data_IF_585932150987
#
_entry.id   IF_585932150987
#
_cell.length_a   1.000
_cell.length_b   1.000
_cell.length_c   1.000
_cell.angle_alpha   90.00
_cell.angle_beta   90.00
_cell.angle_gamma   90.00
#
_symmetry.space_group_name_H-M   'P 1'
#
loop_
_entity.id
_entity.type
_entity.pdbx_description
1 polymer ?
#
# COMPACT_ATOMS: atom_id res chain seq x y z
N UNK A 1 -22.19 -38.06 25.92
CA UNK A 1 -20.33 -37.50 25.34
C UNK A 1 -20.88 -36.22 25.17
N UNK A 2 -20.39 -35.77 26.09
CA UNK A 2 -20.17 -33.85 26.02
C UNK A 2 -18.33 -33.72 25.39
N UNK A 3 -18.84 -32.97 24.48
CA UNK A 3 -18.03 -32.21 23.50
C UNK A 3 -17.17 -31.32 24.59
N UNK A 4 -15.61 -31.35 25.12
CA UNK A 4 -15.13 -30.33 25.56
C UNK A 4 -14.42 -29.06 24.42
N UNK A 5 -15.22 -27.79 24.66
CA UNK A 5 -14.78 -26.68 23.63
C UNK A 5 -13.02 -26.68 23.30
N UNK A 6 -12.62 -26.92 22.40
CA UNK A 6 -10.99 -26.77 22.46
C UNK A 6 -11.04 -25.50 22.75
N UNK A 7 -9.99 -25.09 23.25
CA UNK A 7 -9.15 -23.82 24.17
C UNK A 7 -8.75 -23.38 22.37
N UNK A 8 -9.01 -21.67 22.22
CA UNK A 8 -8.44 -21.35 21.58
C UNK A 8 -7.14 -20.65 22.01
N UNK A 9 -6.04 -21.43 21.14
CA UNK A 9 -4.42 -21.36 21.52
C UNK A 9 -4.40 -19.22 21.20
N UNK A 10 -4.22 -18.41 22.08
CA UNK A 10 -4.23 -17.21 21.68
C UNK A 10 -2.22 -17.58 21.26
N UNK A 11 -2.47 -16.97 19.38
CA UNK A 11 -1.12 -16.90 18.76
C UNK A 11 0.14 -15.81 19.81
N UNK A 12 0.88 -15.94 19.66
CA UNK A 12 1.85 -15.30 20.40
C UNK A 12 2.35 -14.34 19.25
N UNK A 13 1.91 -12.74 20.04
CA UNK A 13 2.38 -11.66 19.51
C UNK A 13 3.87 -11.47 18.82
N UNK A 14 3.93 -11.16 17.69
CA UNK A 14 5.33 -10.93 17.07
C UNK A 14 6.09 -10.12 17.99
N UNK A 15 7.56 -10.25 18.00
CA UNK A 15 8.57 -9.07 18.72
C UNK A 15 8.20 -7.89 17.90
N UNK A 16 8.10 -6.69 18.27
CA UNK A 16 8.46 -5.37 18.02
C UNK A 16 10.19 -5.62 16.70
N UNK A 17 11.25 -5.96 16.92
CA UNK A 17 11.82 -5.89 16.11
C UNK A 17 11.26 -6.68 14.98
N UNK A 18 10.74 -8.25 15.21
CA UNK A 18 10.68 -8.65 13.87
C UNK A 18 9.70 -8.52 13.05
N UNK A 19 8.27 -7.63 13.78
CA UNK A 19 7.18 -6.97 13.15
C UNK A 19 7.83 -5.68 11.94
N UNK A 20 8.80 -4.92 12.68
CA UNK A 20 9.65 -3.74 11.70
C UNK A 20 10.07 -4.58 10.94
N UNK A 21 11.16 -5.68 10.74
CA UNK A 21 11.94 -6.02 10.17
C UNK A 21 10.95 -6.34 8.77
N UNK A 22 9.79 -7.42 9.02
CA UNK A 22 9.07 -7.87 7.90
C UNK A 22 8.28 -6.50 7.14
N UNK A 23 7.91 -5.40 8.53
CA UNK A 23 6.81 -4.22 7.63
C UNK A 23 7.96 -3.49 6.44
N UNK A 24 9.23 -3.50 7.01
CA UNK A 24 10.26 -2.79 5.90
C UNK A 24 10.35 -3.65 5.06
N UNK A 25 10.63 -5.02 5.08
CA UNK A 25 11.15 -6.05 3.81
C UNK A 25 9.50 -6.08 3.01
N UNK A 26 8.16 -6.22 3.52
CA UNK A 26 6.81 -5.92 2.86
C UNK A 26 6.70 -4.82 2.16
N UNK A 27 6.86 -3.61 2.76
CA UNK A 27 7.65 -2.33 2.14
C UNK A 27 8.00 -2.22 0.58
N UNK A 28 9.58 -2.40 0.69
CA UNK A 28 10.35 -2.97 -0.99
C UNK A 28 9.73 -3.77 -1.29
N UNK A 29 9.54 -5.00 -1.06
CA UNK A 29 9.16 -5.97 -2.18
C UNK A 29 8.15 -5.66 -2.97
N UNK A 30 6.75 -4.92 -1.87
CA UNK A 30 5.57 -4.46 -2.67
C UNK A 30 5.43 -3.93 -3.38
N UNK A 31 5.75 -2.53 -3.02
CA UNK A 31 6.40 -1.38 -4.24
C UNK A 31 7.32 -1.54 -5.14
N UNK A 32 8.32 -2.41 -5.13
CA UNK A 32 8.60 -2.86 -6.41
C UNK A 32 8.06 -3.51 -7.32
N UNK A 33 6.94 -4.59 -7.13
CA UNK A 33 6.60 -5.66 -7.29
C UNK A 33 5.21 -4.92 -8.35
N UNK A 34 5.06 -4.49 -7.53
CA UNK A 34 3.62 -3.06 -8.16
C UNK A 34 4.19 -2.10 -8.74
N UNK A 35 5.31 -1.68 -9.25
CA UNK A 35 5.69 -0.72 -10.00
C UNK A 35 6.27 -1.05 -11.38
N UNK A 36 7.43 -2.75 -10.89
CA UNK A 36 8.02 -3.27 -12.02
C UNK A 36 6.37 -3.54 -13.37
N UNK A 37 5.73 -4.05 -12.13
CA UNK A 37 4.39 -4.41 -13.47
C UNK A 37 3.64 -3.57 -13.89
N UNK A 38 3.72 -1.99 -13.16
CA UNK A 38 3.21 -1.09 -14.07
C UNK A 38 3.85 -0.24 -15.04
N UNK A 39 5.39 -0.47 -14.63
CA UNK A 39 6.09 0.33 -16.26
C UNK A 39 6.59 -0.87 -17.29
N UNK A 40 6.20 -2.18 -16.84
CA UNK A 40 6.76 -2.84 -17.76
C UNK A 40 5.08 -3.30 -18.72
N UNK A 41 3.90 -2.60 -18.27
CA UNK A 41 2.53 -2.80 -18.51
C UNK A 41 2.56 -1.26 -19.46
N UNK A 42 2.90 0.06 -19.07
CA UNK A 42 3.34 1.20 -19.64
C UNK A 42 4.44 0.73 -21.21
N UNK A 43 5.10 -0.19 -21.11
CA UNK A 43 6.09 -0.16 -21.98
C UNK A 43 5.74 -1.26 -23.27
N UNK A 44 4.44 -2.04 -23.10
CA UNK A 44 3.60 -3.42 -23.87
C UNK A 44 2.82 -2.47 -24.52
N UNK A 45 2.55 -2.98 -25.76
CA UNK A 45 1.28 -2.52 -26.54
C UNK A 45 0.71 -3.72 -26.88
N UNK A 46 -0.57 -3.66 -27.10
CA UNK A 46 -1.81 -2.82 -26.28
C UNK A 46 -1.37 -2.45 -24.86
N UNK A 47 -1.12 -1.23 -24.23
CA UNK A 47 -1.22 -1.78 -22.75
C UNK A 47 -1.94 -2.01 -22.19
N UNK A 48 -2.09 -3.08 -21.13
CA UNK A 48 -2.55 -3.54 -20.09
C UNK A 48 -2.74 -2.89 -18.52
N UNK A 49 -3.52 -2.86 -17.49
CA UNK A 49 -3.61 -2.56 -15.90
C UNK A 49 -2.55 -3.76 -15.73
N UNK A 50 -1.68 -3.68 -15.52
CA UNK A 50 -0.30 -4.77 -15.01
C UNK A 50 0.01 -4.80 -13.52
N UNK A 51 -0.32 -3.88 -13.04
CA UNK A 51 -0.49 -3.32 -11.74
C UNK A 51 -1.96 -3.61 -10.47
N UNK A 52 -1.45 -3.66 -9.11
CA UNK A 52 -2.31 -4.14 -8.32
C UNK A 52 -3.73 -2.86 -8.75
N UNK A 53 -4.87 -2.90 -8.63
CA UNK A 53 -6.11 -1.75 -8.94
C UNK A 53 -5.98 -0.86 -8.25
N UNK A 54 -5.44 -0.79 -7.06
CA UNK A 54 -5.17 0.79 -6.54
C UNK A 54 -3.67 1.07 -6.88
N UNK A 55 -2.56 0.42 -7.41
CA UNK A 55 -1.80 1.34 -8.22
C UNK A 55 -2.20 1.75 -9.52
N UNK A 56 -2.83 0.85 -10.07
CA UNK A 56 -3.01 1.00 -11.70
C UNK A 56 -4.05 2.48 -11.88
N UNK A 57 -4.48 2.95 -10.75
CA UNK A 57 -5.81 3.49 -10.51
C UNK A 57 -4.77 4.76 -10.21
N UNK A 58 -3.96 4.84 -8.99
CA UNK A 58 -3.16 6.20 -8.83
C UNK A 58 -2.07 6.12 -10.43
N UNK A 59 -1.67 5.42 -10.74
CA UNK A 59 -0.66 6.02 -12.22
C UNK A 59 -2.02 6.29 -12.76
N UNK A 60 -2.92 6.06 -13.20
CA UNK A 60 -3.73 7.11 -14.21
C UNK A 60 -4.76 7.94 -13.68
N UNK A 61 -4.72 8.06 -12.33
CA UNK A 61 -5.55 9.28 -11.78
C UNK A 61 -3.61 10.45 -11.99
N UNK A 62 -2.86 10.08 -11.51
CA UNK A 62 -1.55 10.84 -11.38
C UNK A 62 -1.90 11.28 -12.76
N UNK A 63 -1.16 10.47 -13.76
CA UNK A 63 -1.67 11.45 -15.26
C UNK A 63 -2.82 12.77 -15.90
N UNK A 64 -3.76 11.67 -14.91
CA UNK A 64 -5.21 12.52 -15.28
C UNK A 64 -5.42 13.80 -14.60
N UNK A 65 -4.09 13.98 -13.58
CA UNK A 65 -4.30 15.27 -12.36
C UNK A 65 -2.60 16.01 -12.62
N UNK A 66 -1.44 15.41 -13.83
CA UNK A 66 -0.48 15.75 -13.78
C UNK A 66 0.64 15.49 -12.36
N UNK A 67 0.14 14.66 -11.46
CA UNK A 67 1.24 14.14 -10.30
C UNK A 67 2.15 12.95 -10.74
N UNK A 68 3.34 13.37 -10.26
CA UNK A 68 3.72 11.93 -10.31
C UNK A 68 3.46 11.01 -9.46
N UNK A 69 3.79 9.79 -8.97
CA UNK A 69 3.72 8.37 -8.46
C UNK A 69 3.51 8.76 -7.28
N UNK A 70 4.36 9.24 -6.67
CA UNK A 70 4.20 9.87 -5.13
C UNK A 70 3.73 10.53 -4.63
N UNK A 71 2.96 11.54 -5.20
CA UNK A 71 1.77 12.20 -4.64
C UNK A 71 0.65 11.61 -5.17
N UNK A 72 0.31 11.03 -6.22
CA UNK A 72 -0.59 10.44 -6.19
C UNK A 72 -1.18 9.52 -5.31
N UNK A 73 -0.23 8.90 -4.99
CA UNK A 73 0.10 8.07 -3.66
C UNK A 73 -0.62 8.63 -2.52
N UNK A 74 0.05 9.27 -2.23
CA UNK A 74 0.31 9.53 -0.93
C UNK A 74 -1.08 10.78 -0.77
N UNK A 75 -1.87 11.56 -1.25
CA UNK A 75 -2.55 12.49 -1.39
C UNK A 75 -4.07 11.58 -1.21
N UNK A 76 -4.01 10.75 -2.15
CA UNK A 76 -5.42 9.36 -2.12
C UNK A 76 -5.23 8.95 -1.51
N UNK A 77 -3.84 8.28 -0.73
CA UNK A 77 -4.24 6.96 0.36
C UNK A 77 -4.59 7.92 1.36
N UNK A 78 -4.32 9.07 1.87
CA UNK A 78 -4.76 10.26 2.90
C UNK A 78 -5.68 9.88 2.64
N UNK A 79 -6.85 10.99 1.48
CA UNK A 79 -7.99 10.92 1.25
C UNK A 79 -9.08 9.61 1.35
N UNK A 80 -8.32 8.55 1.31
CA UNK A 80 -9.15 7.53 1.14
C UNK A 80 -9.11 6.78 3.36
N UNK A 81 -7.99 7.17 3.84
CA UNK A 81 -7.93 6.69 5.17
C UNK A 81 -9.04 7.30 6.01
N UNK A 82 -9.29 8.77 5.40
CA UNK A 82 -9.89 10.15 6.35
C UNK A 82 -11.32 9.61 5.64
N UNK A 83 -11.68 9.52 4.61
CA UNK A 83 -13.02 8.90 4.20
C UNK A 83 -13.15 8.12 4.70
N UNK A 84 -12.41 6.51 4.98
CA UNK A 84 -12.54 5.59 5.65
C UNK A 84 -13.48 5.30 7.14
N UNK A 85 -12.66 6.73 7.76
CA UNK A 85 -12.93 7.14 9.22
C UNK A 85 -13.69 7.17 9.01
N UNK A 86 -14.29 8.71 8.10
CA UNK A 86 -15.72 9.16 8.08
C UNK A 86 -16.71 7.62 7.92
N UNK A 87 -16.87 7.44 6.86
CA UNK A 87 -18.06 6.31 6.61
C UNK A 87 -18.30 5.22 7.79
N UNK A 88 -17.01 4.83 8.52
CA UNK A 88 -17.22 3.79 9.35
C UNK A 88 -17.91 4.68 10.89
N UNK A 89 -17.84 5.61 10.83
CA UNK A 89 -18.05 6.71 12.04
C UNK A 89 -17.34 6.39 13.09
N UNK A 90 -16.00 6.40 13.13
CA UNK A 90 -15.11 5.83 14.37
C UNK A 90 -13.92 6.80 13.80
N UNK A 91 -13.81 7.71 14.00
CA UNK A 91 -12.35 8.77 14.04
C UNK A 91 -11.57 8.24 14.74
N UNK A 92 -10.74 7.31 14.38
CA UNK A 92 -9.40 6.82 15.07
C UNK A 92 -8.12 7.30 14.59
N UNK A 93 -7.85 8.98 15.33
CA UNK A 93 -6.63 8.92 15.02
C UNK A 93 -5.59 8.09 14.79
N UNK A 94 -5.05 7.03 16.10
CA UNK A 94 -4.04 5.93 15.74
C UNK A 94 -3.79 5.70 14.76
N UNK A 95 -5.38 5.34 14.01
CA UNK A 95 -5.37 4.03 12.34
C UNK A 95 -4.95 5.46 11.52
N UNK A 96 -5.54 6.55 11.33
CA UNK A 96 -5.04 7.42 10.35
C UNK A 96 -3.67 7.99 10.40
N UNK A 97 -2.92 8.14 11.62
CA UNK A 97 -1.65 8.50 12.25
C UNK A 97 -0.94 7.19 11.75
N UNK A 98 -0.84 5.55 11.43
CA UNK A 98 -0.62 4.59 11.33
C UNK A 98 -0.59 4.40 9.61
N UNK A 99 -1.79 4.87 9.07
CA UNK A 99 -1.80 4.70 7.33
C UNK A 99 -0.96 5.92 7.00
N UNK A 100 -0.68 7.03 7.82
CA UNK A 100 0.49 7.98 7.53
C UNK A 100 1.57 7.67 7.21
N UNK A 101 2.12 6.97 8.59
CA UNK A 101 3.55 6.56 8.35
C UNK A 101 3.81 5.32 7.53
N UNK A 102 2.80 4.36 7.19
CA UNK A 102 3.02 3.31 5.92
C UNK A 102 2.97 4.30 4.95
N UNK A 103 2.22 5.19 4.19
CA UNK A 103 1.89 6.12 3.02
C UNK A 103 2.79 6.80 2.60
N UNK A 104 3.80 7.59 3.69
CA UNK A 104 4.83 8.30 3.48
C UNK A 104 6.06 7.71 2.84
N UNK A 105 6.70 6.22 3.30
CA UNK A 105 7.37 5.55 2.71
C UNK A 105 7.07 4.81 1.92
N UNK A 106 5.79 4.51 1.68
CA UNK A 106 5.40 3.47 0.45
C UNK A 106 5.75 4.57 -0.73
N UNK A 107 4.63 5.24 -0.81
CA UNK A 107 4.93 6.58 -2.18
C UNK A 107 6.19 6.40 -2.31
N UNK A 108 6.89 7.20 -1.01
CA UNK A 108 8.43 7.29 -1.75
C UNK A 108 9.42 5.94 -2.83
N UNK A 109 8.64 5.03 -1.81
CA UNK A 109 9.45 3.67 -2.49
C UNK A 109 9.15 3.35 -3.88
N UNK A 110 7.49 4.00 -3.89
CA UNK A 110 7.22 3.75 -5.52
C UNK A 110 7.68 4.54 -6.38
N UNK A 111 8.26 5.68 -5.72
CA UNK A 111 8.84 7.00 -7.14
C UNK A 111 9.92 6.46 -7.17
N UNK A 112 10.60 5.71 -6.30
CA UNK A 112 11.83 5.46 -6.35
C UNK A 112 12.37 4.03 -7.34
N UNK A 113 11.24 3.37 -7.29
CA UNK A 113 11.57 2.48 -8.20
C UNK A 113 11.00 2.45 -9.72
N UNK A 114 9.68 3.98 -9.63
CA UNK A 114 9.51 4.03 -10.97
C UNK A 114 10.62 4.50 -11.90
N UNK A 115 11.19 5.82 -11.16
CA UNK A 115 12.49 6.15 -12.11
C UNK A 115 13.12 4.81 -12.22
N UNK A 116 14.07 4.40 -11.11
CA UNK A 116 14.83 3.26 -11.36
C UNK A 116 14.40 2.24 -12.79
N UNK A 117 13.15 1.95 -12.75
CA UNK A 117 12.45 1.07 -14.01
C UNK A 117 12.25 1.77 -15.18
N UNK A 118 12.35 3.54 -15.18
CA UNK A 118 11.67 3.55 -16.55
C UNK A 118 13.29 4.06 -17.09
N UNK A 119 14.78 4.20 -16.18
CA UNK A 119 15.91 4.44 -16.48
C UNK A 119 16.50 5.72 -16.15
#
# INVERSE_FOLDING_TARGET
MTETPASIEKSKALSPSMATFYFVVSLIINSAGNVLTLVTSAKIHPSFLGSAYWTAAEANLGTALHWNLFWAFLILGMLISVLNAVLVGKFDLKRILGNLIFMVPFSAMIQIFEDFFFG
#
